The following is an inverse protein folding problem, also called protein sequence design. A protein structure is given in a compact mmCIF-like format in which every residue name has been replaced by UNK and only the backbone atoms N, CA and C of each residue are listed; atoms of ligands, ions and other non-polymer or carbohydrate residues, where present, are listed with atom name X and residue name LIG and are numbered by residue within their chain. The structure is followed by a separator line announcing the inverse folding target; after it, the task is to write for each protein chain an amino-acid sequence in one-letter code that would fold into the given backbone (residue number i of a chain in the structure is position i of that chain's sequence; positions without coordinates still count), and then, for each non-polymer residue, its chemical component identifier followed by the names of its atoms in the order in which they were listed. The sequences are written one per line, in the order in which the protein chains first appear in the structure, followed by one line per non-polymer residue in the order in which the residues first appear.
data_IF_382272706157
#
_entry.id   IF_382272706157
#
_cell.length_a   1.000
_cell.length_b   1.000
_cell.length_c   1.000
_cell.angle_alpha   90.00
_cell.angle_beta   90.00
_cell.angle_gamma   90.00
#
_symmetry.space_group_name_H-M   'P 1'
#
loop_
_entity.id
_entity.type
_entity.pdbx_description
1 polymer ?
#
# COMPACT_ATOMS: atom_id res chain seq x y z
N UNK A 1 7.05 11.27 -7.32
CA UNK A 1 5.62 10.82 -7.74
C UNK A 1 5.92 9.13 -8.54
N UNK A 2 6.77 8.16 -8.16
CA UNK A 2 6.91 6.69 -8.86
C UNK A 2 6.37 5.86 -7.45
N UNK A 3 6.33 6.39 -6.49
CA UNK A 3 6.16 5.63 -5.20
C UNK A 3 4.12 5.79 -5.30
N UNK A 4 3.82 6.68 -5.91
CA UNK A 4 2.32 6.96 -5.32
C UNK A 4 1.91 5.64 -6.01
N UNK A 5 2.02 5.57 -7.30
CA UNK A 5 1.23 4.44 -7.93
C UNK A 5 1.01 3.48 -7.18
N UNK A 6 2.29 2.85 -6.34
CA UNK A 6 2.28 1.89 -5.42
C UNK A 6 1.33 1.65 -4.18
N UNK A 7 1.53 2.29 -3.59
CA UNK A 7 0.37 2.95 -2.08
C UNK A 7 -1.17 3.19 -3.18
N UNK A 8 -1.47 3.35 -3.99
CA UNK A 8 -2.65 3.16 -4.65
C UNK A 8 -2.96 2.04 -5.01
N UNK A 9 -2.16 1.18 -5.32
CA UNK A 9 -1.85 -0.75 -5.71
C UNK A 9 -2.22 -1.38 -4.99
N UNK A 10 -0.99 -1.22 -4.06
CA UNK A 10 -1.34 -2.09 -2.35
C UNK A 10 -2.05 -1.18 -1.18
N UNK A 11 -2.71 -0.08 -1.57
CA UNK A 11 -3.85 0.62 -0.55
C UNK A 11 -5.14 -0.60 -1.04
N UNK A 12 -5.32 -0.28 -2.61
CA UNK A 12 -6.86 -0.91 -3.11
C UNK A 12 -6.59 -2.26 -2.54
N UNK A 13 -5.41 -2.77 -2.64
CA UNK A 13 -5.71 -4.39 -2.30
C UNK A 13 -5.95 -4.61 -0.54
N UNK A 14 -5.34 -3.71 0.76
CA UNK A 14 -5.34 -3.71 1.87
C UNK A 14 -6.83 -3.50 1.98
N UNK A 15 -7.44 -2.61 1.61
CA UNK A 15 -8.77 -1.90 1.43
C UNK A 15 -9.89 -2.86 0.75
N UNK A 16 -10.00 -4.11 0.21
CA UNK A 16 -10.90 -4.48 -0.59
C UNK A 16 -9.98 -6.41 0.35
N UNK A 17 -9.30 -6.28 0.88
CA UNK A 17 -8.94 -7.09 1.61
C UNK A 17 -9.79 -7.19 3.41
N UNK A 18 -9.56 -6.14 3.57
CA UNK A 18 -10.33 -5.57 4.92
C UNK A 18 -11.90 -5.58 4.54
N UNK A 19 -12.63 -5.34 3.65
CA UNK A 19 -14.22 -5.15 3.54
C UNK A 19 -14.62 -5.75 3.53
N UNK A 20 -14.68 -7.19 4.36
CA UNK A 20 -15.52 -7.88 4.94
C UNK A 20 -15.53 -7.76 6.53
N UNK A 21 -14.55 -6.90 7.12
CA UNK A 21 -14.48 -6.68 8.78
C UNK A 21 -14.36 -5.37 9.05
N UNK A 22 -14.36 -4.50 8.26
CA UNK A 22 -14.06 -2.72 8.59
C UNK A 22 -14.78 -1.93 7.71
N UNK A 23 -15.09 -1.22 7.92
CA UNK A 23 -15.91 -0.17 6.89
C UNK A 23 -15.37 1.09 6.19
N UNK A 24 -15.38 1.39 5.61
CA UNK A 24 -14.71 2.18 4.94
C UNK A 24 -13.80 3.16 5.55
N UNK A 25 -14.91 3.84 6.55
CA UNK A 25 -14.63 5.00 7.40
C UNK A 25 -13.93 4.28 8.52
N UNK A 26 -14.06 3.35 8.67
CA UNK A 26 -13.15 2.47 10.05
C UNK A 26 -11.68 2.64 9.00
N UNK A 27 -11.38 1.88 7.81
CA UNK A 27 -10.22 1.25 7.44
C UNK A 27 -9.70 2.80 6.96
N UNK A 28 -10.34 4.49 6.76
CA UNK A 28 -10.10 5.34 6.29
C UNK A 28 -8.76 6.22 8.07
N UNK A 29 -9.81 6.07 8.81
CA UNK A 29 -9.36 6.08 10.54
C UNK A 29 -7.95 5.30 10.74
N UNK A 30 -8.18 4.21 10.60
CA UNK A 30 -6.94 3.19 10.51
C UNK A 30 -5.80 3.63 10.04
N UNK A 31 -5.72 4.29 8.42
CA UNK A 31 -5.05 4.49 7.79
C UNK A 31 -4.44 6.59 7.94
N UNK A 32 -5.35 6.98 8.87
CA UNK A 32 -4.96 8.22 9.23
C UNK A 32 -3.94 8.25 10.50
N UNK A 33 -4.65 7.27 11.60
CA UNK A 33 -3.77 7.03 12.69
C UNK A 33 -2.53 6.13 12.96
N UNK A 34 -2.78 4.65 12.35
CA UNK A 34 -1.63 4.27 12.25
C UNK A 34 -0.55 4.20 11.04
N UNK A 35 -1.09 4.82 9.73
CA UNK A 35 -0.35 4.71 8.50
C UNK A 35 1.04 3.95 8.06
N UNK A 36 0.82 2.61 8.26
CA UNK A 36 2.18 1.74 8.15
C UNK A 36 1.76 0.34 7.49
N UNK A 37 1.79 0.31 5.83
CA UNK A 37 1.37 -0.58 4.89
C UNK A 37 1.38 -2.19 5.75
N UNK A 38 2.46 -2.61 5.85
CA UNK A 38 2.88 -3.92 6.64
C UNK A 38 1.77 -4.01 7.74
N UNK A 39 1.70 -2.84 9.20
CA UNK A 39 1.03 -3.16 9.72
C UNK A 39 -0.57 -3.05 9.81
N UNK A 40 -1.30 -2.20 9.16
CA UNK A 40 -2.38 -2.30 8.63
C UNK A 40 -2.64 -3.85 8.43
N UNK A 41 -2.13 -4.62 7.39
CA UNK A 41 -1.92 -6.16 6.95
C UNK A 41 -2.13 -6.70 8.03
N UNK A 42 -1.42 -6.60 9.06
CA UNK A 42 -1.10 -7.16 10.22
C UNK A 42 -1.89 -7.19 11.12
N UNK A 43 -2.63 -5.94 11.00
CA UNK A 43 -3.75 -5.68 11.91
C UNK A 43 -5.07 -6.23 11.75
N UNK A 44 -5.55 -6.22 10.42
CA UNK A 44 -6.67 -6.82 9.91
C UNK A 44 -6.73 -8.37 9.60
N UNK A 45 -5.26 -9.13 9.95
CA UNK A 45 -5.10 -10.30 10.26
C UNK A 45 -5.41 -10.80 11.56
N UNK A 46 -5.25 -9.89 12.61
CA UNK A 46 -5.59 -9.80 13.92
C UNK A 46 -7.04 -9.97 14.15
N UNK A 47 -7.32 -8.39 13.29
CA UNK A 47 -8.96 -8.52 13.21
C UNK A 47 -10.07 -9.72 13.36
N UNK A 48 -9.31 -10.24 12.10
CA UNK A 48 -10.06 -11.63 11.73
C UNK A 48 -9.78 -12.71 12.54
N UNK A 49 -9.01 -12.80 13.60
CA UNK A 49 -8.67 -13.82 14.61
C UNK A 49 -9.67 -13.91 15.72
N UNK A 50 -10.02 -12.10 15.90
CA UNK A 50 -10.66 -11.55 17.02
C UNK A 50 -9.88 -11.56 18.07
N UNK A 51 -8.44 -11.28 17.93
CA UNK A 51 -7.30 -11.01 18.75
C UNK A 51 -7.61 -10.09 19.78
N UNK A 52 -7.25 -9.85 21.26
CA UNK A 52 -7.39 -8.76 21.89
C UNK A 52 -6.53 -7.77 21.49
N UNK A 53 -7.07 -6.54 21.92
CA UNK A 53 -6.65 -5.39 21.49
C UNK A 53 -5.37 -4.91 21.37
N UNK A 54 -5.31 -5.19 22.53
CA UNK A 54 -4.11 -5.49 23.34
C UNK A 54 -2.51 -6.08 22.53
N UNK A 55 -3.12 -7.09 21.91
CA UNK A 55 -1.94 -8.07 21.26
C UNK A 55 -1.95 -7.03 19.81
N UNK A 56 -3.12 -6.70 19.32
CA UNK A 56 -2.93 -5.76 18.16
C UNK A 56 -2.31 -4.76 17.98
N UNK A 57 -2.21 -4.20 19.08
CA UNK A 57 -1.54 -2.26 19.39
C UNK A 57 -0.38 -3.48 19.61
N UNK A 58 0.14 -3.72 20.01
CA UNK A 58 1.85 -4.74 20.54
C UNK A 58 2.31 -5.01 18.70
N UNK A 59 1.36 -5.36 18.18
CA UNK A 59 2.10 -6.05 17.08
C UNK A 59 2.03 -4.81 15.75
N UNK A 60 1.22 -3.91 16.26
CA UNK A 60 1.52 -2.19 15.22
C UNK A 60 2.91 -2.03 15.67
N UNK A 61 2.74 -1.96 17.22
CA UNK A 61 4.16 -1.06 17.61
C UNK A 61 5.40 -1.77 16.80
N UNK A 62 5.40 -3.01 17.26
CA UNK A 62 6.73 -3.54 16.69
C UNK A 62 6.75 -3.63 15.92
N UNK A 63 6.03 -3.57 14.99
CA UNK A 63 6.29 -3.79 13.57
C UNK A 63 6.49 -2.49 13.06
N UNK A 64 6.37 -1.65 13.98
CA UNK A 64 6.33 -0.14 13.42
C UNK A 64 7.72 0.52 13.86
N UNK A 65 8.30 -0.04 14.87
CA UNK A 65 9.78 0.49 15.84
C UNK A 65 10.86 0.46 14.56
N UNK A 66 10.69 0.47 13.15
CA UNK A 66 11.74 0.13 11.91
C UNK A 66 10.95 1.34 11.91
N UNK A 67 10.11 1.82 11.51
CA UNK A 67 10.07 3.71 11.09
C UNK A 67 10.39 4.43 12.28
N UNK A 68 10.56 4.27 13.55
CA UNK A 68 10.69 5.20 14.43
C UNK A 68 12.80 5.24 13.96
N UNK A 69 13.76 3.96 13.33
CA UNK A 69 14.86 3.64 13.38
C UNK A 69 14.97 4.61 12.40
N UNK A 70 14.22 4.67 11.28
CA UNK A 70 14.44 5.03 10.17
C UNK A 70 14.30 6.66 9.85
N UNK A 71 13.23 7.07 10.69
CA UNK A 71 13.00 8.62 10.80
C UNK A 71 13.92 8.78 12.11
N UNK A 72 14.81 8.70 13.02
CA UNK A 72 15.44 8.81 13.33
C UNK A 72 16.85 8.90 12.04
N UNK A 73 17.28 8.06 11.66
CA UNK A 73 18.31 8.31 10.45
C UNK A 73 18.14 9.36 9.52
N UNK A 74 16.79 9.28 9.24
CA UNK A 74 16.66 10.70 8.00
C UNK A 74 16.41 11.80 8.51
N UNK A 75 16.32 12.39 9.78
CA UNK A 75 16.33 13.38 10.88
C UNK A 75 17.76 14.08 10.52
N UNK A 76 19.09 13.21 10.56
CA UNK A 76 20.44 13.61 10.69
C UNK A 76 20.45 14.43 9.45
N UNK A 77 20.35 14.27 8.25
CA UNK A 77 19.96 14.91 7.07
C UNK A 77 19.39 16.09 7.42
N UNK A 78 18.09 16.68 7.92
CA UNK A 78 17.36 17.67 7.78
C UNK A 78 17.74 18.83 9.42
N UNK A 79 18.60 18.71 9.89
CA UNK A 79 19.13 18.85 10.95
C UNK A 79 18.72 20.99 11.16
N UNK A 80 19.14 20.87 10.09
CA UNK A 80 18.78 23.05 9.91
C UNK A 80 17.37 23.02 9.74
N UNK A 81 16.05 21.90 9.74
CA UNK A 81 14.77 22.44 9.69
C UNK A 81 14.67 22.53 11.05
N UNK A 82 13.64 23.14 10.91
CA UNK A 82 13.10 23.27 12.55
C UNK A 82 12.12 22.17 13.22
N UNK A 83 12.29 22.25 14.27
CA UNK A 83 11.55 20.74 15.06
C UNK A 83 10.32 20.07 14.31
N UNK A 84 9.34 20.93 14.42
CA UNK A 84 7.96 20.81 14.02
C UNK A 84 8.23 19.95 12.49
N UNK A 85 8.69 20.95 11.69
CA UNK A 85 9.01 20.44 10.10
C UNK A 85 9.49 18.90 10.00
N UNK A 86 10.94 18.63 11.32
CA UNK A 86 11.37 17.39 11.17
C UNK A 86 10.51 16.37 11.78
N UNK A 87 9.70 16.53 12.86
CA UNK A 87 8.79 15.70 13.12
C UNK A 87 7.69 15.53 12.35
N UNK A 88 6.73 16.57 11.72
CA UNK A 88 5.84 16.42 10.94
C UNK A 88 6.52 15.47 9.41
N UNK A 89 7.65 15.67 8.96
CA UNK A 89 8.52 14.92 7.76
C UNK A 89 8.28 13.12 8.26
N UNK A 90 9.17 13.09 9.52
CA UNK A 90 9.32 11.86 10.22
C UNK A 90 7.96 11.11 10.50
N UNK A 91 7.27 11.62 10.95
CA UNK A 91 5.54 11.13 11.37
C UNK A 91 4.92 10.39 10.38
N UNK A 92 5.19 10.80 8.96
CA UNK A 92 4.66 10.34 8.18
C UNK A 92 5.65 9.09 6.93
N UNK A 93 6.61 9.23 7.38
CA UNK A 93 7.94 8.47 6.73
C UNK A 93 7.92 6.96 6.93
N UNK A 94 8.20 6.40 5.75
CA UNK A 94 8.13 4.62 5.24
C UNK A 94 9.23 4.83 4.62
N UNK A 95 9.14 2.87 4.19
CA UNK A 95 10.21 2.06 4.30
C UNK A 95 10.37 2.93 2.62
N UNK A 96 9.61 3.28 2.12
CA UNK A 96 9.37 3.41 0.69
C UNK A 96 9.54 4.54 0.13
N UNK A 97 9.20 5.89 1.14
CA UNK A 97 9.68 7.38 1.10
C UNK A 97 10.95 7.37 1.89
N UNK A 98 11.58 6.90 2.38
CA UNK A 98 12.76 6.35 2.75
C UNK A 98 13.78 5.78 1.70
N UNK A 99 13.53 5.28 0.60
CA UNK A 99 13.79 4.50 -0.28
C UNK A 99 14.32 5.40 -1.13
N UNK A 100 13.45 6.16 -1.29
CA UNK A 100 13.33 7.32 -2.17
C UNK A 100 14.36 8.77 -1.58
N UNK A 101 14.60 8.75 -0.16
CA UNK A 101 15.27 10.13 -0.08
C UNK A 101 17.07 9.74 0.06
N UNK A 102 17.19 8.59 0.40
CA UNK A 102 18.35 7.64 0.43
C UNK A 102 18.89 7.35 -1.40
N UNK A 103 17.68 7.30 -2.51
CA UNK A 103 18.41 7.07 -3.55
C UNK A 103 18.66 8.48 -4.02
N UNK A 104 17.86 9.38 -3.85
CA UNK A 104 18.43 11.09 -4.19
C UNK A 104 19.68 11.35 -3.41
N UNK A 105 19.96 11.21 -1.75
CA UNK A 105 21.06 11.10 -1.43
C UNK A 105 22.44 10.93 -2.10
N UNK A 106 22.28 9.55 -2.61
CA UNK A 106 23.15 9.16 -3.77
C UNK A 106 24.01 9.83 -4.95
N UNK A 107 22.79 10.25 -5.66
CA UNK A 107 23.09 11.44 -7.01
C UNK A 107 22.95 12.95 -6.31
N UNK A 108 22.85 13.46 -5.32
CA UNK A 108 22.62 15.07 -4.67
C UNK A 108 23.09 15.24 -3.19
N UNK A 109 24.39 15.60 -3.02
CA UNK A 109 24.65 15.80 -2.06
C UNK A 109 23.75 16.36 -0.50
N UNK A 110 22.51 17.28 -1.00
CA UNK A 110 21.78 17.98 -0.14
C UNK A 110 20.07 17.78 -0.91
N UNK A 111 19.20 17.04 -0.35
CA UNK A 111 17.59 16.28 -0.63
C UNK A 111 17.01 18.23 0.09
N UNK A 112 16.14 18.65 -0.84
CA UNK A 112 15.19 19.76 -0.04
C UNK A 112 14.24 19.36 0.75
N UNK A 113 13.96 19.90 1.92
CA UNK A 113 12.79 19.19 2.80
C UNK A 113 11.63 19.44 2.33
N UNK A 114 11.26 20.07 1.59
CA UNK A 114 9.97 20.12 1.04
C UNK A 114 9.28 19.61 0.37
N UNK A 115 10.56 19.05 -0.93
CA UNK A 115 10.58 17.80 -1.59
C UNK A 115 10.08 16.20 -0.62
N UNK A 116 10.72 16.68 0.39
CA UNK A 116 10.64 15.25 0.87
C UNK A 116 9.33 15.37 1.82
N UNK A 117 8.67 16.54 2.21
CA UNK A 117 7.55 16.48 2.48
C UNK A 117 6.42 16.34 1.89
N UNK A 118 6.45 16.88 0.44
CA UNK A 118 5.44 16.67 -0.95
C UNK A 118 6.12 15.07 -1.06
N UNK A 119 6.87 14.50 -0.89
CA UNK A 119 6.72 12.68 -1.31
C UNK A 119 6.25 12.22 -0.10
N UNK A 120 6.38 12.54 0.82
CA UNK A 120 5.49 11.78 2.34
C UNK A 120 4.21 12.08 2.16
N UNK A 121 3.45 12.96 1.92
CA UNK A 121 2.13 13.87 2.02
C UNK A 121 1.48 13.13 0.90
N UNK A 122 2.19 12.81 -0.23
CA UNK A 122 1.92 12.52 -1.30
C UNK A 122 1.34 10.88 -1.55
N UNK A 123 2.49 10.40 -0.78
CA UNK A 123 2.16 8.82 -0.03
C UNK A 123 1.12 8.39 0.47
N UNK A 124 1.04 9.62 1.72
CA UNK A 124 0.04 9.38 2.52
C UNK A 124 -1.30 9.26 1.90
N UNK A 125 -1.30 10.54 0.96
CA UNK A 125 -2.86 10.84 0.58
C UNK A 125 -3.19 9.66 -0.65
N UNK A 126 -2.12 9.38 -1.24
CA UNK A 126 -2.23 7.93 -1.59
C UNK A 126 -2.40 6.61 -1.58
N UNK A 127 -2.24 6.36 -0.68
CA UNK A 127 -2.40 5.35 0.39
C UNK A 127 -3.74 5.34 1.47
N UNK A 128 -4.34 6.45 1.79
CA UNK A 128 -5.99 7.16 3.06
C UNK A 128 -6.69 6.50 1.06
N UNK A 129 -6.48 7.10 -0.18
CA UNK A 129 -7.83 7.04 -0.93
C UNK A 129 -7.31 6.14 -1.12
N UNK A 130 -6.05 4.91 -1.55
CA UNK A 130 -6.53 3.55 -1.87
C UNK A 130 -7.07 2.60 -0.94
N UNK A 131 -6.51 2.69 -0.20
CA UNK A 131 -7.23 1.94 1.18
C UNK A 131 -8.57 2.17 1.78
N UNK A 132 -9.69 3.06 1.79
CA UNK A 132 -10.76 3.78 1.22
C UNK A 132 -11.48 3.38 0.10
N UNK A 133 -11.11 3.61 -0.48
CA UNK A 133 -11.66 2.96 -2.27
C UNK A 133 -11.55 1.49 -2.27
N UNK A 134 -10.64 1.17 -1.95
CA UNK A 134 -10.30 -0.18 -1.66
C UNK A 134 -11.39 -0.98 -0.93
N UNK A 135 -11.62 -0.64 0.35
CA UNK A 135 -12.92 -1.19 1.32
C UNK A 135 -13.74 -0.91 0.66
N UNK A 136 -14.41 0.48 -0.27
CA UNK A 136 -15.80 0.71 -0.76
C UNK A 136 -15.45 -0.31 -1.78
N UNK A 137 -14.88 -0.26 -2.45
CA UNK A 137 -15.47 -1.64 -3.88
C UNK A 137 -15.42 -3.17 -3.77
N UNK A 138 -14.51 -3.38 -2.35
CA UNK A 138 -14.52 -4.36 -1.59
C UNK A 138 -15.73 -5.18 -0.90
N UNK A 139 -16.36 -4.10 -0.75
CA UNK A 139 -17.69 -4.59 -0.59
C UNK A 139 -18.86 -4.41 -1.44
N UNK A 140 -18.84 -4.59 -2.63
CA UNK A 140 -19.92 -4.53 -3.71
C UNK A 140 -19.13 -5.70 -4.58
N UNK A 141 -17.89 -6.22 -3.58
CA UNK A 141 -16.94 -7.87 -4.88
C UNK A 141 -17.64 -8.71 -3.90
N UNK A 142 -18.13 -10.32 -5.11
CA UNK A 142 -18.52 -11.35 -3.98
C UNK A 142 -17.07 -12.08 -3.23
N UNK A 143 -15.48 -11.71 -4.04
CA UNK A 143 -14.45 -12.48 -3.75
C UNK A 143 -13.81 -11.12 -3.46
N UNK A 144 -13.35 -10.32 -2.30
CA UNK A 144 -12.55 -9.30 -2.48
C UNK A 144 -10.60 -9.56 -2.49
N UNK A 145 -10.90 -10.55 -1.84
CA UNK A 145 -9.03 -11.26 -1.82
C UNK A 145 -8.54 -11.57 -2.80
N UNK A 146 -9.40 -12.05 -4.00
CA UNK A 146 -8.57 -12.44 -5.38
C UNK A 146 -8.37 -10.93 -6.51
N UNK A 147 -9.65 -9.79 -5.89
CA UNK A 147 -9.43 -8.41 -6.64
C UNK A 147 -7.77 -7.70 -6.13
N UNK A 148 -7.84 -8.27 -4.86
CA UNK A 148 -6.47 -7.85 -3.70
C UNK A 148 -5.08 -8.16 -4.66
N UNK A 149 -4.84 -9.60 -4.96
CA UNK A 149 -4.44 -10.04 -5.40
C UNK A 149 -3.61 -9.59 -6.80
N UNK A 150 -5.17 -9.66 -7.64
CA UNK A 150 -4.58 -9.22 -8.77
C UNK A 150 -4.30 -7.92 -9.09
N UNK A 151 -4.60 -6.63 -8.30
CA UNK A 151 -4.35 -5.26 -8.58
C UNK A 151 -3.15 -5.13 -7.67
N UNK A 152 -2.31 -6.18 -7.13
CA UNK A 152 -1.02 -6.00 -6.48
C UNK A 152 0.00 -6.32 -7.57
N UNK A 153 -0.38 -7.10 -8.37
CA UNK A 153 0.72 -7.85 -9.63
C UNK A 153 0.52 -6.96 -10.62
N UNK A 154 -0.34 -6.14 -10.92
CA UNK A 154 -0.32 -4.73 -12.19
C UNK A 154 0.81 -3.94 -12.04
N UNK A 155 1.18 -3.26 -10.81
CA UNK A 155 2.32 -2.66 -10.65
C UNK A 155 3.45 -2.91 -10.17
N UNK A 156 4.56 -3.19 -11.22
CA UNK A 156 6.12 -3.53 -10.48
C UNK A 156 6.76 -2.45 -10.56
N UNK A 157 6.95 -1.76 -9.64
CA UNK A 157 8.47 -0.85 -9.52
C UNK A 157 10.09 -1.09 -9.15
N UNK A 158 10.74 -1.01 -9.61
CA UNK A 158 12.39 -1.05 -9.29
C UNK A 158 12.52 0.28 -8.62
N UNK A 159 13.28 0.10 -7.24
CA UNK A 159 13.75 1.03 -6.47
C UNK A 159 14.52 2.03 -7.84
N UNK A 160 14.27 3.31 -7.58
CA UNK A 160 14.78 4.33 -8.63
C UNK A 160 14.33 4.63 -10.27
N UNK A 161 13.20 3.74 -10.72
CA UNK A 161 12.70 3.60 -11.52
C UNK A 161 11.47 4.56 -11.87
N UNK A 162 10.59 4.94 -12.71
CA UNK A 162 9.12 4.97 -12.99
C UNK A 162 8.38 3.32 -12.72
N UNK A 163 7.47 3.42 -12.07
CA UNK A 163 6.53 2.17 -11.86
C UNK A 163 5.95 1.94 -13.41
N UNK A 164 6.02 0.60 -13.39
CA UNK A 164 5.98 0.17 -15.26
C UNK A 164 4.46 -0.84 -14.58
N UNK A 165 3.71 0.09 -14.86
CA UNK A 165 2.40 -0.42 -15.79
C UNK A 165 2.84 -1.99 -16.14
N UNK A 166 2.03 -2.83 -15.74
CA UNK A 166 2.37 -4.28 -16.96
C UNK A 166 0.78 -4.19 -17.36
N UNK A 167 0.40 -3.56 -18.18
CA UNK A 167 -0.34 -3.83 -19.02
C UNK A 167 -1.56 -4.62 -19.53
N UNK A 168 -0.93 -6.00 -19.65
CA UNK A 168 -0.98 -7.54 -19.69
C UNK A 168 -1.76 -7.59 -18.65
N UNK A 169 -1.45 -7.28 -17.38
CA UNK A 169 -1.80 -8.11 -16.07
C UNK A 169 -3.01 -6.60 -16.11
N UNK A 170 -2.89 -5.93 -16.13
CA UNK A 170 -4.28 -4.80 -15.87
C UNK A 170 -5.42 -5.07 -16.93
N UNK A 171 -5.17 -5.49 -17.73
CA UNK A 171 -6.29 -6.27 -19.12
C UNK A 171 -6.80 -7.30 -18.44
N UNK A 172 -6.18 -7.91 -17.97
CA UNK A 172 -6.51 -9.71 -17.35
C UNK A 172 -7.13 -9.40 -16.35
N UNK A 173 -6.98 -8.09 -14.93
CA UNK A 173 -8.07 -7.96 -14.39
C UNK A 173 -9.95 -7.97 -15.00
N UNK A 174 -9.97 -7.37 -15.85
CA UNK A 174 -11.26 -6.56 -16.41
C UNK A 174 -11.98 -8.17 -16.77
N UNK A 175 -11.55 -9.33 -17.20
CA UNK A 175 -12.08 -10.65 -17.69
C UNK A 175 -12.20 -11.31 -16.29
N UNK A 176 -11.24 -11.14 -15.89
CA UNK A 176 -11.10 -12.13 -14.08
C UNK A 176 -12.09 -11.63 -13.27
N UNK A 177 -12.41 -10.12 -13.27
CA UNK A 177 -13.33 -9.63 -12.14
C UNK A 177 -14.70 -9.91 -12.81
N UNK A 178 -15.21 -9.96 -13.78
CA UNK A 178 -16.16 -10.39 -14.43
C UNK A 178 -16.94 -11.87 -14.06
N UNK A 179 -15.62 -12.81 -13.96
CA UNK A 179 -15.89 -14.41 -14.13
C UNK A 179 -15.89 -14.13 -12.29
N UNK A 180 -15.86 -13.44 -11.58
CA UNK A 180 -15.51 -13.37 -10.05
C UNK A 180 -17.15 -12.78 -9.66
N UNK A 181 -17.46 -12.02 -10.85
CA UNK A 181 -18.83 -11.24 -10.03
C UNK A 181 -19.79 -12.20 -10.65
N UNK A 182 -19.66 -12.92 -11.81
CA UNK A 182 -20.97 -14.26 -12.54
C UNK A 182 -20.81 -15.64 -11.76
N UNK A 183 -20.10 -15.48 -11.08
CA UNK A 183 -19.97 -17.50 -10.58
C UNK A 183 -19.30 -17.23 -9.34
N UNK A 184 -19.21 -16.39 -8.43
CA UNK A 184 -19.39 -16.13 -6.93
C UNK A 184 -18.22 -17.66 -7.06
N UNK A 185 -17.08 -18.31 -7.26
CA UNK A 185 -17.01 -19.27 -7.08
C UNK A 185 -15.13 -18.60 -7.24
N UNK A 186 -14.50 -18.73 -6.13
CA UNK A 186 -13.60 -18.67 -5.63
C UNK A 186 -12.37 -19.53 -6.59
N UNK A 187 -12.26 -20.41 -6.31
CA UNK A 187 -11.84 -21.49 -7.09
C UNK A 187 -11.45 -21.42 -8.72
N UNK A 188 -12.39 -21.66 -9.28
CA UNK A 188 -12.61 -21.32 -10.75
C UNK A 188 -12.14 -19.37 -11.23
N UNK A 189 -12.31 -18.86 -10.18
CA UNK A 189 -11.83 -17.17 -10.54
C UNK A 189 -10.62 -17.30 -11.04
N UNK A 190 -9.47 -17.98 -9.75
CA UNK A 190 -8.39 -17.87 -9.34
C UNK A 190 -7.84 -18.46 -10.64
N UNK A 191 -8.36 -20.27 -10.88
CA UNK A 191 -8.28 -20.95 -12.27
C UNK A 191 -7.95 -19.91 -13.68
N UNK A 192 -8.93 -19.26 -13.37
CA UNK A 192 -9.37 -18.26 -14.87
C UNK A 192 -8.30 -17.29 -14.63
N UNK A 193 -8.12 -16.59 -13.89
CA UNK A 193 -7.17 -15.67 -13.89
C UNK A 193 -5.70 -15.96 -14.05
N UNK A 194 -4.94 -17.16 -13.11
CA UNK A 194 -3.73 -17.44 -13.42
C UNK A 194 -3.83 -18.09 -15.13
N UNK A 195 -4.53 -19.25 -15.99
CA UNK A 195 -4.95 -19.46 -16.74
C UNK A 195 -4.76 -18.37 -18.32
N UNK A 196 -5.55 -17.18 -17.32
CA UNK A 196 -5.88 -16.13 -18.81
C UNK A 196 -4.41 -15.35 -18.86
N UNK A 197 -3.58 -15.25 -17.21
CA UNK A 197 -2.46 -14.26 -17.21
C UNK A 197 -1.66 -15.15 -17.89
N UNK A 198 -1.06 -16.50 -18.12
CA UNK A 198 -0.16 -17.27 -18.66
C UNK A 198 -0.73 -17.72 -20.26
N UNK A 199 -1.43 -17.23 -20.72
CA UNK A 199 -1.70 -17.21 -22.07
C UNK A 199 -1.24 -15.78 -22.23
N UNK A 200 -1.79 -14.40 -22.01
CA UNK A 200 -1.53 -13.52 -22.08
C UNK A 200 0.44 -13.68 -22.76
N UNK A 201 0.73 -14.02 -21.52
CA UNK A 201 2.33 -13.96 -21.35
C UNK A 201 2.90 -14.48 -22.49
N UNK A 202 2.25 -15.86 -23.00
CA UNK A 202 2.60 -16.82 -24.11
C UNK A 202 2.22 -15.81 -25.58
N UNK A 203 1.51 -14.83 -25.89
CA UNK A 203 1.01 -14.99 -26.66
C UNK A 203 2.38 -12.85 -27.12
N UNK A 204 2.17 -12.30 -26.23
CA UNK A 204 2.74 -11.06 -26.31
C UNK A 204 4.10 -11.17 -25.27
#
# INVERSE_FOLDING_TARGET
MPTALGYVSIGLACGTIGAPYVTPVEMGLMSLFVYAGSAQFAMLALIVVQAPVAAIAMTVFLINLRLFLLSLHASTYFRHTSLWYNIGMSSILTDETYGVLMGELAHTDKVNPMWMHGNNLNSYVAWFVGTVVGTALGGLLPNPEIFALILSSVVTGKVGSLPQIKWLDFLAVFPTAWVAFRYRNLVGTVLFGVVLIAILRLVF
#
